data_IF_538757582422
#
_entry.id   IF_538757582422
#
_cell.length_a   1.000
_cell.length_b   1.000
_cell.length_c   1.000
_cell.angle_alpha   90.00
_cell.angle_beta   90.00
_cell.angle_gamma   90.00
#
_symmetry.space_group_name_H-M   'P 1'
#
loop_
_entity.id
_entity.type
_entity.pdbx_description
1 polymer ?
#
# COMPACT_ATOMS: atom_id res chain seq x y z
N UNK A 1 -4.84 28.04 -0.47
CA UNK A 1 -3.46 27.43 -0.63
C UNK A 1 -3.37 26.60 0.57
N UNK A 2 -3.09 24.65 0.74
CA UNK A 2 -2.94 23.97 1.50
C UNK A 2 -1.57 24.38 2.83
N UNK A 3 -1.49 25.14 3.77
CA UNK A 3 -0.94 25.51 4.93
C UNK A 3 0.14 24.13 5.38
N UNK A 4 1.24 23.64 4.63
CA UNK A 4 1.57 22.43 4.47
C UNK A 4 3.10 22.75 5.48
N UNK A 5 2.98 22.32 6.01
CA UNK A 5 4.52 22.14 7.29
C UNK A 5 5.35 21.58 6.48
N UNK A 6 6.72 22.56 6.79
CA UNK A 6 8.05 21.91 5.31
C UNK A 6 8.60 20.84 5.73
N UNK A 7 8.79 20.47 7.67
CA UNK A 7 9.06 19.83 8.07
C UNK A 7 8.50 17.90 7.86
N UNK A 8 7.28 18.15 8.33
CA UNK A 8 6.39 17.21 8.51
C UNK A 8 6.34 16.55 6.92
N UNK A 9 5.75 17.69 5.55
CA UNK A 9 6.30 17.41 4.91
C UNK A 9 7.45 16.62 4.22
N UNK A 10 9.12 17.19 4.49
CA UNK A 10 10.10 16.45 3.99
C UNK A 10 10.21 14.84 4.43
N UNK A 11 9.45 14.62 6.07
CA UNK A 11 9.38 13.67 6.70
C UNK A 11 8.88 12.48 6.37
N UNK A 12 7.74 13.45 5.46
CA UNK A 12 6.42 12.11 4.40
C UNK A 12 7.02 11.77 3.39
N UNK A 13 7.79 12.73 2.94
CA UNK A 13 8.22 12.35 1.21
C UNK A 13 9.63 11.10 1.04
N UNK A 14 10.01 11.41 2.39
CA UNK A 14 11.51 10.37 2.76
C UNK A 14 10.97 9.03 3.27
N UNK A 15 10.07 9.30 4.02
CA UNK A 15 9.74 7.55 4.71
C UNK A 15 8.25 7.05 3.85
N UNK A 16 7.89 7.88 2.76
CA UNK A 16 6.78 7.32 1.87
C UNK A 16 7.39 6.84 0.39
N UNK A 17 8.48 7.59 0.41
CA UNK A 17 9.55 7.21 -0.92
C UNK A 17 10.35 5.66 -0.66
N UNK A 18 10.85 5.65 0.38
CA UNK A 18 11.73 4.68 0.99
C UNK A 18 10.44 3.39 1.56
N UNK A 19 9.37 3.51 1.59
CA UNK A 19 8.28 2.37 2.05
C UNK A 19 8.30 1.95 0.46
N UNK A 20 7.40 2.62 -0.19
CA UNK A 20 7.66 2.54 -1.29
C UNK A 20 8.21 1.73 -2.32
N UNK A 21 9.34 2.15 -2.07
CA UNK A 21 10.58 1.38 -2.96
C UNK A 21 10.61 0.26 -2.40
N UNK A 22 10.65 -0.22 -1.26
CA UNK A 22 10.84 -1.09 -0.24
C UNK A 22 9.33 -2.27 -0.89
N UNK A 23 8.16 -1.84 -0.97
CA UNK A 23 7.05 -2.71 -1.79
C UNK A 23 7.18 -2.91 -2.91
N UNK A 24 7.55 -2.27 -3.82
CA UNK A 24 8.20 -2.56 -5.08
C UNK A 24 8.89 -3.52 -5.45
N UNK A 25 10.39 -3.88 -4.53
CA UNK A 25 11.34 -4.60 -4.69
C UNK A 25 10.60 -5.78 -3.93
N UNK A 26 9.82 -6.01 -2.93
CA UNK A 26 9.29 -7.15 -2.70
C UNK A 26 8.40 -7.81 -3.70
N UNK A 27 7.80 -6.64 -4.28
CA UNK A 27 7.01 -7.63 -4.95
C UNK A 27 7.77 -8.15 -6.51
N UNK A 28 8.17 -7.40 -6.29
CA UNK A 28 9.01 -7.88 -7.64
C UNK A 28 9.85 -9.41 -7.18
N UNK A 29 10.08 -9.58 -6.27
CA UNK A 29 11.12 -10.73 -5.30
C UNK A 29 9.85 -11.60 -5.60
N UNK A 30 8.97 -11.60 -4.85
CA UNK A 30 7.73 -12.66 -5.15
C UNK A 30 7.22 -12.61 -6.20
N UNK A 31 7.41 -12.14 -7.50
CA UNK A 31 7.14 -12.31 -9.25
C UNK A 31 8.16 -13.43 -9.52
N UNK A 32 9.08 -13.94 -8.89
CA UNK A 32 10.47 -14.44 -9.04
C UNK A 32 9.68 -16.46 -8.81
N UNK A 33 9.10 -15.78 -7.68
CA UNK A 33 8.05 -17.22 -7.51
C UNK A 33 7.69 -17.60 -8.44
N UNK A 34 7.02 -17.08 -9.62
CA UNK A 34 6.20 -17.28 -10.52
C UNK A 34 7.05 -18.75 -11.36
N UNK A 35 8.36 -18.94 -11.13
CA UNK A 35 9.04 -19.73 -11.64
C UNK A 35 8.95 -21.40 -11.71
N UNK A 36 8.06 -22.24 -12.49
CA UNK A 36 7.60 -23.63 -11.78
C UNK A 36 8.76 -24.58 -12.03
N UNK A 37 9.71 -24.44 -12.50
CA UNK A 37 11.15 -25.14 -12.57
C UNK A 37 11.44 -24.29 -11.00
N UNK A 38 11.35 -23.76 -10.31
CA UNK A 38 12.07 -23.91 -9.08
C UNK A 38 11.23 -24.20 -8.20
N UNK A 39 9.83 -23.67 -8.36
CA UNK A 39 8.73 -23.62 -7.03
C UNK A 39 7.74 -24.53 -7.47
N UNK A 40 6.78 -25.21 -6.81
CA UNK A 40 5.55 -25.70 -7.33
C UNK A 40 4.56 -25.53 -6.10
N UNK A 41 3.37 -24.55 -6.67
CA UNK A 41 2.27 -24.22 -6.38
C UNK A 41 1.15 -24.26 -6.93
N UNK A 42 -0.34 -24.34 -6.12
CA UNK A 42 -1.47 -24.27 -6.71
C UNK A 42 -1.93 -23.04 -7.38
N UNK A 43 -3.00 -22.66 -8.01
CA UNK A 43 -3.79 -21.49 -8.36
C UNK A 43 -4.60 -20.87 -7.16
N UNK A 44 -5.27 -21.94 -6.27
CA UNK A 44 -4.88 -21.43 -4.93
C UNK A 44 -4.31 -20.59 -3.74
N UNK A 45 -3.35 -20.89 -4.18
CA UNK A 45 -1.92 -20.31 -3.29
C UNK A 45 -2.16 -19.40 -3.88
N UNK A 46 -1.51 -19.11 -4.88
CA UNK A 46 -1.47 -18.03 -5.80
C UNK A 46 -2.60 -16.64 -5.89
N UNK A 47 -4.20 -17.29 -5.75
CA UNK A 47 -5.00 -16.55 -5.57
C UNK A 47 -5.10 -15.89 -3.63
N UNK A 48 -4.76 -16.99 -3.05
CA UNK A 48 -4.68 -16.05 -1.43
C UNK A 48 -3.36 -15.24 -1.07
N UNK A 49 -2.46 -15.64 -1.51
CA UNK A 49 -0.97 -14.48 -1.68
C UNK A 49 -1.61 -13.20 -2.37
N UNK A 50 -2.40 -12.73 -3.74
CA UNK A 50 -2.72 -11.74 -4.26
C UNK A 50 -3.75 -10.96 -3.29
N UNK A 51 -5.04 -11.99 -3.04
CA UNK A 51 -6.40 -11.10 -2.58
C UNK A 51 -5.92 -10.69 -0.71
N UNK A 52 -4.40 -11.41 -0.19
CA UNK A 52 -4.37 -10.69 0.84
C UNK A 52 -3.12 -9.34 0.94
N UNK A 53 -2.67 -9.37 -0.96
CA UNK A 53 -2.11 -8.31 -0.76
C UNK A 53 -3.07 -6.83 -1.21
N UNK A 54 -3.69 -6.99 -1.56
CA UNK A 54 -4.83 -6.45 -2.45
C UNK A 54 -5.42 -5.83 -1.52
N UNK A 55 -6.19 -6.66 -0.38
CA UNK A 55 -7.33 -5.91 0.72
C UNK A 55 -5.96 -5.24 1.46
N UNK A 56 -4.91 -5.16 1.88
CA UNK A 56 -3.70 -4.19 2.77
C UNK A 56 -3.92 -3.56 1.90
N UNK A 57 -3.21 -3.29 0.72
CA UNK A 57 -3.44 -2.00 -0.32
C UNK A 57 -4.64 -1.32 -0.20
N UNK A 58 -5.88 -2.09 -0.58
CA UNK A 58 -7.17 -1.32 -0.38
C UNK A 58 -7.43 -0.44 1.30
N UNK A 59 -6.50 -1.15 2.11
CA UNK A 59 -7.50 -0.65 3.83
C UNK A 59 -5.79 0.30 3.41
N UNK A 60 -4.37 0.40 3.10
CA UNK A 60 -3.95 1.38 3.01
C UNK A 60 -4.13 2.74 2.41
N UNK A 61 -5.06 2.44 0.58
CA UNK A 61 -5.70 3.32 0.38
C UNK A 61 -7.20 4.55 1.40
N UNK A 62 -7.21 3.41 1.73
CA UNK A 62 -8.20 4.24 2.32
C UNK A 62 -7.84 4.97 3.20
N UNK A 63 -6.67 4.73 4.16
CA UNK A 63 -6.17 5.81 5.82
C UNK A 63 -6.40 6.87 4.87
N UNK A 64 -5.80 6.98 3.31
CA UNK A 64 -5.47 8.19 2.92
C UNK A 64 -6.71 8.94 2.40
N UNK A 65 -7.79 8.46 2.32
CA UNK A 65 -9.00 8.84 2.10
C UNK A 65 -9.86 9.18 2.92
N UNK A 66 -9.75 8.77 4.07
CA UNK A 66 -10.64 9.08 4.85
C UNK A 66 -9.69 10.44 5.97
N UNK A 67 -8.55 10.19 5.87
CA UNK A 67 -8.18 11.81 6.43
C UNK A 67 -8.46 12.91 5.47
N UNK A 68 -9.41 12.68 4.49
CA UNK A 68 -10.17 14.07 4.09
C UNK A 68 -11.79 14.42 4.19
N UNK A 69 -12.29 13.34 5.20
CA UNK A 69 -13.36 12.98 5.78
C UNK A 69 -13.74 13.70 6.89
N UNK A 70 -12.93 14.70 7.35
CA UNK A 70 -13.78 15.79 8.36
C UNK A 70 -14.10 16.79 7.96
N UNK A 71 -15.42 17.31 7.66
CA UNK A 71 -16.27 17.57 8.72
C UNK A 71 -17.49 16.95 8.45
N UNK A 72 -18.20 16.38 9.36
CA UNK A 72 -19.67 15.97 8.62
C UNK A 72 -20.42 16.98 10.07
N UNK A 73 -20.51 18.14 10.20
CA UNK A 73 -21.30 18.82 10.94
C UNK A 73 -23.02 18.72 10.64
N UNK A 74 -23.52 18.17 11.41
CA UNK A 74 -24.87 17.47 11.47
C UNK A 74 -25.01 18.45 12.69
N UNK A 75 -26.30 19.27 11.97
CA UNK A 75 -27.32 20.56 12.22
C UNK A 75 -28.34 19.63 12.15
N UNK A 76 -29.23 19.87 13.52
CA UNK A 76 -31.18 19.59 13.51
C UNK A 76 -31.86 20.36 12.58
#
# INVERSE_FOLDING_TARGET
>A
MTNINPEKHDRFIKIAEQRTNKILKTLKLLGNCANKGNYSYTEEEVRKIFTAIERELRNTRNKFQEQQQDEIEFKF
#
